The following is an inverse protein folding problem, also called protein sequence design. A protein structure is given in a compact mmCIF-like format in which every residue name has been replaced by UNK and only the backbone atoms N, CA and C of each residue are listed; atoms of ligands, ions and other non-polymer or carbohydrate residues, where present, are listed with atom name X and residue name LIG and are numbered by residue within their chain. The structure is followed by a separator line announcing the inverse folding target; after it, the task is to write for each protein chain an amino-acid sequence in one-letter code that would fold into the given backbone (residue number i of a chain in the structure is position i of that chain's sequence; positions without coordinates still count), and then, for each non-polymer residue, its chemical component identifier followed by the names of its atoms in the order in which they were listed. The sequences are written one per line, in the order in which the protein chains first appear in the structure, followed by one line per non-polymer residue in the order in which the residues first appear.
data_IF_421320483447
#
_entry.id   IF_421320483447
#
_cell.length_a   1.000
_cell.length_b   1.000
_cell.length_c   1.000
_cell.angle_alpha   90.00
_cell.angle_beta   90.00
_cell.angle_gamma   90.00
#
_symmetry.space_group_name_H-M   'P 1'
#
loop_
_entity.id
_entity.type
_entity.pdbx_description
1 polymer ?
#
# COMPACT_ATOMS: atom_id res chain seq x y z
N UNK A 1 -10.47 -14.25 -3.64
CA UNK A 1 -10.46 -13.06 -4.38
C UNK A 1 -9.42 -11.91 -3.29
N UNK A 2 -8.85 -12.62 -1.99
CA UNK A 2 -8.22 -11.90 -1.25
C UNK A 2 -6.51 -12.48 -2.01
N UNK A 3 -6.38 -13.39 -2.66
CA UNK A 3 -4.95 -13.72 -2.92
C UNK A 3 -4.73 -13.12 -4.59
N UNK A 4 -6.03 -12.70 -5.21
CA UNK A 4 -5.56 -12.41 -6.42
C UNK A 4 -5.43 -10.69 -6.48
N UNK A 5 -5.77 -10.11 -5.30
CA UNK A 5 -5.60 -8.37 -4.91
C UNK A 5 -3.95 -8.40 -4.56
N UNK A 6 -3.88 -9.49 -3.82
CA UNK A 6 -2.14 -9.14 -3.40
C UNK A 6 -0.90 -8.85 -4.93
N UNK A 7 -1.70 -10.00 -5.38
CA UNK A 7 -0.98 -10.47 -6.90
C UNK A 7 -0.94 -9.92 -7.83
N UNK A 8 -2.23 -8.89 -8.11
CA UNK A 8 -1.88 -7.57 -8.86
C UNK A 8 -1.23 -6.61 -8.51
N UNK A 9 -0.93 -6.15 -7.44
CA UNK A 9 -0.55 -4.92 -6.57
C UNK A 9 0.81 -5.36 -6.57
N UNK A 10 1.49 -6.40 -6.48
CA UNK A 10 2.95 -6.98 -6.76
C UNK A 10 3.29 -6.96 -8.41
N UNK A 11 2.83 -7.28 -9.09
CA UNK A 11 2.90 -7.19 -10.43
C UNK A 11 2.72 -4.66 -10.67
N UNK A 12 2.13 -4.75 -10.12
CA UNK A 12 2.02 -3.28 -10.39
C UNK A 12 3.23 -2.94 -10.29
N UNK A 13 3.67 -3.19 -8.69
CA UNK A 13 4.97 -2.65 -8.48
C UNK A 13 6.35 -3.00 -8.82
N UNK A 14 6.52 -3.90 -9.44
CA UNK A 14 7.71 -4.88 -10.24
C UNK A 14 7.41 -4.11 -11.59
N UNK A 15 6.32 -3.84 -12.40
CA UNK A 15 6.11 -3.19 -13.48
C UNK A 15 7.08 -1.88 -13.36
N UNK A 16 6.46 -0.74 -11.73
CA UNK A 16 6.88 0.50 -11.76
C UNK A 16 8.33 0.08 -11.70
N UNK A 17 8.89 -0.87 -10.63
CA UNK A 17 10.40 -0.93 -11.09
C UNK A 17 11.16 -1.05 -11.97
N UNK A 18 10.67 -1.54 -12.74
CA UNK A 18 11.23 -1.97 -13.94
C UNK A 18 11.19 -0.97 -15.26
N UNK A 19 10.22 0.15 -14.67
CA UNK A 19 10.30 1.61 -15.72
C UNK A 19 11.07 2.30 -15.31
N UNK A 20 11.21 2.40 -13.85
CA UNK A 20 11.93 3.89 -13.32
C UNK A 20 13.05 3.76 -12.70
N UNK A 21 13.83 2.46 -12.62
CA UNK A 21 14.70 2.14 -11.91
C UNK A 21 15.74 1.91 -13.27
N UNK A 22 17.02 2.81 -12.67
CA UNK A 22 18.40 2.59 -13.86
C UNK A 22 19.38 1.01 -13.81
N UNK A 23 18.66 0.63 -12.20
CA UNK A 23 19.76 -0.59 -11.77
C UNK A 23 18.04 -1.32 -10.95
N UNK A 24 18.01 -2.18 -11.83
CA UNK A 24 16.93 -3.37 -11.80
C UNK A 24 17.00 -4.26 -10.61
N UNK A 25 18.43 -4.86 -10.30
CA UNK A 25 18.59 -5.50 -9.40
C UNK A 25 18.55 -4.71 -7.73
N UNK A 26 19.25 -3.63 -8.08
CA UNK A 26 19.20 -2.60 -6.44
C UNK A 26 18.17 -2.35 -6.58
N UNK A 27 16.68 -1.63 -7.56
CA UNK A 27 15.67 -1.56 -7.11
C UNK A 27 14.75 -2.93 -6.44
N UNK A 28 14.97 -4.00 -7.18
CA UNK A 28 14.58 -5.03 -5.64
C UNK A 28 15.10 -5.15 -4.83
N UNK A 29 16.51 -4.85 -4.57
CA UNK A 29 16.98 -5.62 -3.15
C UNK A 29 16.63 -4.32 -2.61
N UNK A 30 16.45 -2.94 -2.78
CA UNK A 30 15.69 -1.87 -1.80
C UNK A 30 14.42 -1.87 -1.84
N UNK A 31 13.49 -2.42 -2.69
CA UNK A 31 12.02 -2.45 -2.09
C UNK A 31 11.91 -3.97 -1.20
N UNK A 32 12.43 -4.99 -1.30
CA UNK A 32 12.57 -6.31 -0.64
C UNK A 32 13.16 -5.88 0.56
N UNK A 33 14.07 -5.28 1.15
CA UNK A 33 14.31 -4.40 2.55
C UNK A 33 13.49 -3.63 2.93
N UNK A 34 13.41 -1.97 2.27
CA UNK A 34 12.18 -1.14 3.09
C UNK A 34 11.21 -1.93 3.70
N UNK A 35 11.06 -1.47 4.73
CA UNK A 35 9.55 -1.77 5.56
C UNK A 35 8.50 -1.22 4.54
N UNK A 36 7.32 -2.23 4.45
CA UNK A 36 6.04 -1.52 4.55
C UNK A 36 5.02 -0.56 5.60
N UNK A 37 5.49 0.34 5.28
CA UNK A 37 4.43 1.38 5.98
C UNK A 37 3.04 0.79 6.77
N UNK A 38 2.11 -0.07 6.00
CA UNK A 38 0.80 -0.62 6.41
C UNK A 38 1.20 -1.79 7.89
N UNK A 39 2.77 -2.20 7.62
CA UNK A 39 2.57 -3.41 8.56
C UNK A 39 3.65 -3.24 9.35
N UNK A 40 4.91 -2.34 8.47
CA UNK A 40 5.77 -2.46 9.70
C UNK A 40 7.16 -3.25 9.17
N UNK A 41 7.19 -4.45 8.43
CA UNK A 41 8.20 -5.34 7.74
C UNK A 41 8.38 -5.27 6.14
N UNK A 42 9.41 -5.36 5.96
CA UNK A 42 9.57 -5.99 4.73
C UNK A 42 9.18 -6.66 4.04
N UNK A 43 9.22 -6.88 2.73
CA UNK A 43 8.65 -8.10 2.23
C UNK A 43 9.73 -9.57 2.03
N UNK A 44 10.55 -9.53 2.36
CA UNK A 44 11.53 -10.09 2.34
C UNK A 44 11.38 -10.83 4.10
N UNK A 45 11.17 -9.96 4.75
CA UNK A 45 10.77 -10.70 5.97
C UNK A 45 9.28 -11.23 6.06
N UNK A 46 8.34 -10.85 5.38
CA UNK A 46 7.08 -11.26 5.54
C UNK A 46 7.17 -12.62 4.59
N UNK A 47 7.94 -12.95 3.79
CA UNK A 47 8.35 -13.88 2.96
C UNK A 47 9.20 -15.13 3.35
N UNK A 48 10.60 -14.81 3.86
CA UNK A 48 11.64 -15.43 4.87
C UNK A 48 11.79 -15.50 6.00
N UNK A 49 10.70 -14.68 7.00
CA UNK A 49 10.89 -14.22 8.71
C UNK A 49 12.91 -13.88 8.48
N UNK A 50 13.32 -13.02 7.70
CA UNK A 50 14.57 -12.65 7.40
C UNK A 50 14.71 -11.17 7.13
N UNK A 51 15.78 -10.44 7.35
CA UNK A 51 15.97 -9.61 6.50
C UNK A 51 17.45 -9.98 5.87
N UNK A 52 17.24 -9.67 4.02
CA UNK A 52 18.66 -9.77 3.23
C UNK A 52 19.69 -8.85 3.48
N UNK A 53 20.62 -8.82 3.62
CA UNK A 53 21.80 -8.01 3.23
C UNK A 53 21.81 -7.06 2.01
N UNK A 54 22.08 -5.49 2.27
CA UNK A 54 21.88 -5.04 1.55
C UNK A 54 23.12 -4.09 1.32
N UNK A 55 23.29 -2.65 1.02
CA UNK A 55 24.34 -1.96 0.51
C UNK A 55 24.53 -1.21 1.93
N UNK A 56 23.74 -1.04 2.73
CA UNK A 56 23.72 -0.35 3.90
C UNK A 56 24.57 -0.97 5.16
N UNK A 57 25.34 -0.71 6.25
CA UNK A 57 25.80 -1.53 7.29
C UNK A 57 24.80 -1.51 8.10
N UNK A 58 24.28 -2.69 8.65
CA UNK A 58 23.48 -3.12 9.21
C UNK A 58 24.33 -4.48 10.15
N UNK A 59 23.73 -4.04 11.43
CA UNK A 59 24.48 -4.87 12.88
C UNK A 59 23.70 -6.47 12.33
N UNK A 60 24.24 -7.50 12.62
CA UNK A 60 24.18 -9.01 12.52
C UNK A 60 23.36 -8.98 13.37
N UNK A 61 23.15 -8.61 14.38
CA UNK A 61 21.60 -9.16 14.84
C UNK A 61 20.66 -9.04 14.19
N UNK A 62 20.52 -7.53 13.40
CA UNK A 62 19.27 -7.35 12.43
C UNK A 62 19.03 -8.22 11.50
N UNK A 63 20.17 -9.36 10.98
CA UNK A 63 19.99 -10.10 9.99
C UNK A 63 19.49 -11.65 10.49
N UNK A 64 19.68 -11.85 11.48
CA UNK A 64 18.98 -13.27 12.23
C UNK A 64 17.56 -13.36 11.66
N UNK A 65 17.37 -14.75 11.91
CA UNK A 65 15.38 -14.78 11.58
C UNK A 65 14.96 -14.11 12.59
N UNK A 66 13.54 -13.35 12.64
CA UNK A 66 12.73 -13.08 13.51
C UNK A 66 11.42 -13.08 13.01
N UNK A 67 10.46 -14.40 14.11
CA UNK A 67 9.41 -14.50 13.64
C UNK A 67 8.42 -13.35 14.19
N UNK A 68 7.22 -12.90 13.00
CA UNK A 68 6.31 -12.43 13.23
C UNK A 68 5.17 -12.60 14.19
N UNK A 69 4.32 -12.18 14.05
CA UNK A 69 2.92 -12.66 14.67
C UNK A 69 1.78 -12.40 13.45
N UNK A 70 1.96 -13.55 12.47
CA UNK A 70 1.08 -13.42 11.16
C UNK A 70 -0.64 -12.38 11.90
N UNK A 71 -0.96 -12.57 12.88
CA UNK A 71 -2.34 -12.27 13.03
C UNK A 71 -2.66 -10.76 13.25
N UNK A 72 -1.37 -10.16 13.91
CA UNK A 72 -1.06 -8.67 13.72
C UNK A 72 -0.36 -7.97 12.26
N UNK A 73 -0.14 -8.68 11.76
CA UNK A 73 0.57 -8.52 10.40
C UNK A 73 -0.56 -8.38 9.62
N UNK A 74 -1.61 -9.37 9.51
CA UNK A 74 -2.95 -9.24 8.70
C UNK A 74 -3.99 -8.11 9.12
N UNK A 75 -4.02 -8.03 10.68
CA UNK A 75 -5.22 -7.23 11.30
C UNK A 75 -4.74 -4.93 10.63
N UNK A 76 -3.99 -5.24 10.13
CA UNK A 76 -2.94 -3.95 10.27
C UNK A 76 -3.18 -3.78 8.56
N UNK A 77 -3.14 -3.95 7.60
CA UNK A 77 -3.44 -3.81 6.41
C UNK A 77 -5.30 -3.45 6.12
N UNK A 78 -5.85 -4.75 6.65
CA UNK A 78 -6.77 -4.96 6.61
C UNK A 78 -8.16 -3.98 7.17
N UNK A 79 -7.82 -3.20 8.52
CA UNK A 79 -7.87 -2.29 9.19
C UNK A 79 -7.92 -0.33 7.97
N UNK A 80 -6.80 -0.70 7.38
CA UNK A 80 -6.45 0.55 6.34
C UNK A 80 -7.05 0.35 5.73
N UNK A 81 -7.61 -0.80 4.78
CA UNK A 81 -8.73 -1.36 3.76
C UNK A 81 -10.04 -0.64 4.28
N UNK A 82 -10.57 -1.01 5.39
CA UNK A 82 -11.81 -0.42 5.76
C UNK A 82 -11.89 0.59 6.07
N UNK A 83 -10.91 1.31 6.66
CA UNK A 83 -10.75 3.06 6.83
C UNK A 83 -10.76 3.41 5.32
N UNK A 84 -10.19 3.11 4.09
CA UNK A 84 -9.84 3.55 2.89
C UNK A 84 -11.40 3.54 2.47
N UNK A 85 -11.90 2.33 2.58
CA UNK A 85 -13.85 2.40 1.65
C UNK A 85 -14.39 3.31 2.53
N UNK A 86 -14.18 3.46 3.97
CA UNK A 86 -14.96 4.21 4.86
C UNK A 86 -15.01 5.46 4.36
N UNK A 87 -13.88 6.45 4.12
CA UNK A 87 -13.55 7.38 3.27
C UNK A 87 -14.38 7.73 1.92
N UNK A 88 -14.04 7.02 0.95
CA UNK A 88 -14.40 6.42 -0.26
C UNK A 88 -15.74 6.94 -0.60
N UNK A 89 -16.52 6.01 0.54
CA UNK A 89 -17.91 5.78 0.36
C UNK A 89 -18.33 7.25 1.12
N UNK A 90 -17.90 7.16 1.72
CA UNK A 90 -18.07 8.74 2.48
C UNK A 90 -18.48 10.00 1.44
N UNK A 91 -17.52 10.59 0.65
CA UNK A 91 -16.71 11.35 -0.45
C UNK A 91 -18.06 10.36 -1.44
N UNK A 92 -18.13 9.73 -1.86
CA UNK A 92 -19.23 9.38 -2.65
C UNK A 92 -20.46 9.97 -2.70
N UNK A 93 -21.18 9.75 -1.31
CA UNK A 93 -22.54 10.34 -0.93
C UNK A 93 -22.53 11.53 -0.61
N UNK A 94 -21.91 12.75 -0.33
CA UNK A 94 -21.48 14.23 -0.27
C UNK A 94 -21.06 14.72 -1.79
N UNK A 95 -20.81 13.95 -2.61
CA UNK A 95 -20.79 14.09 -4.39
C UNK A 95 -22.15 14.47 -5.23
N UNK A 96 -23.18 13.45 -4.19
CA UNK A 96 -24.21 13.21 -4.69
C UNK A 96 -25.30 14.00 -4.41
N UNK A 97 -25.02 14.94 -2.94
CA UNK A 97 -26.10 15.64 -2.40
C UNK A 97 -26.01 16.98 -3.31
N UNK A 98 -25.23 17.30 -3.62
CA UNK A 98 -24.76 18.94 -4.12
C UNK A 98 -25.15 19.59 -5.46
N UNK A 99 -25.98 18.36 -6.20
CA UNK A 99 -26.47 18.63 -8.07
C UNK A 99 -27.62 19.27 -7.69
N UNK A 100 -28.74 19.06 -6.54
CA UNK A 100 -30.34 19.12 -6.14
C UNK A 100 -30.81 20.71 -5.98
N UNK A 101 -29.47 21.32 -5.55
CA UNK A 101 -29.78 23.00 -4.59
C UNK A 101 -29.49 24.05 -5.88
N UNK A 102 -29.07 23.63 -7.23
CA UNK A 102 -29.08 24.43 -8.49
C UNK A 102 -29.84 24.64 -9.53
N UNK A 103 -31.05 24.56 -8.99
CA UNK A 103 -32.23 24.37 -10.48
C UNK A 103 -33.51 25.52 -10.47
N UNK A 104 -33.00 26.14 -9.35
CA UNK A 104 -34.13 27.03 -8.56
C UNK A 104 -34.24 28.79 -8.91
N UNK A 105 -32.98 29.43 -9.55
CA UNK A 105 -32.48 30.50 -10.11
C UNK A 105 -32.75 30.91 -11.79
N UNK A 106 -33.71 30.89 -12.07
CA UNK A 106 -33.99 31.65 -13.50
C UNK A 106 -34.49 33.04 -13.50
N UNK A 107 -33.29 34.31 -14.25
CA UNK A 107 -33.36 35.25 -14.04
C UNK A 107 -34.62 35.83 -15.11
N UNK A 108 -35.34 36.72 -14.41
CA UNK A 108 -36.13 37.68 -15.26
C UNK A 108 -36.55 37.89 -16.70
N UNK A 109 -36.85 37.51 -17.41
CA UNK A 109 -36.90 37.92 -18.98
C UNK A 109 -37.29 39.29 -19.02
N UNK A 110 -36.30 40.47 -19.14
CA UNK A 110 -37.22 41.59 -19.60
C UNK A 110 -36.73 41.87 -21.17
#
# INVERSE_FOLDING_TARGET
MLKLLHQSHLEITVKKLWTKAPDKHLALLDHRTTPLDSVGFSPAQLLMDRRPRNCLPTARLLLAPAAYDPVNVKRRPDRNKCIQKSYYDRKRQEGTGSERGRASHAPPRH
#
